data_IF_886922521370
#
_entry.id   IF_886922521370
#
_cell.length_a   1.000
_cell.length_b   1.000
_cell.length_c   1.000
_cell.angle_alpha   90.00
_cell.angle_beta   90.00
_cell.angle_gamma   90.00
#
_symmetry.space_group_name_H-M   'P 1'
#
loop_
_entity.id
_entity.type
_entity.pdbx_description
1 polymer ?
#
# COMPACT_ATOMS: atom_id res chain seq x y z
N UNK A 1 10.22 9.50 -21.03
CA UNK A 1 11.07 10.10 -20.72
C UNK A 1 11.37 10.17 -18.82
N UNK A 2 12.15 9.75 -18.33
CA UNK A 2 12.38 10.05 -17.16
C UNK A 2 12.51 11.45 -16.36
N UNK A 3 11.62 12.16 -15.68
CA UNK A 3 11.55 13.10 -15.28
C UNK A 3 10.51 13.51 -14.22
N UNK A 4 11.01 13.54 -12.71
CA UNK A 4 10.19 13.54 -11.88
C UNK A 4 10.15 14.75 -11.47
N UNK A 5 10.81 15.81 -11.56
CA UNK A 5 10.25 17.54 -12.15
C UNK A 5 8.60 17.94 -12.59
N UNK A 6 9.04 17.43 -13.92
CA UNK A 6 7.89 17.41 -15.17
C UNK A 6 6.76 17.01 -14.50
N UNK A 7 6.98 15.63 -13.98
CA UNK A 7 5.55 14.78 -13.18
C UNK A 7 4.97 15.44 -12.25
N UNK A 8 5.65 15.87 -11.25
CA UNK A 8 5.22 16.15 -10.15
C UNK A 8 4.76 17.71 -10.48
N UNK A 9 5.24 18.23 -11.52
CA UNK A 9 4.28 19.58 -12.03
C UNK A 9 3.31 19.16 -12.41
N UNK A 10 2.98 18.62 -13.62
CA UNK A 10 2.01 17.71 -13.65
C UNK A 10 0.85 17.39 -12.86
N UNK A 11 1.35 16.46 -11.97
CA UNK A 11 -0.01 15.93 -11.02
C UNK A 11 -0.41 17.31 -9.86
N UNK A 12 0.22 18.34 -9.73
CA UNK A 12 -0.22 19.68 -9.05
C UNK A 12 -0.88 20.37 -10.11
N UNK A 13 -0.35 20.68 -11.21
CA UNK A 13 -1.48 21.21 -12.56
C UNK A 13 -2.57 20.99 -12.44
N UNK A 14 -2.91 19.27 -11.92
CA UNK A 14 -3.93 18.65 -12.22
C UNK A 14 -4.69 18.74 -10.83
N UNK A 15 -3.83 19.18 -9.28
CA UNK A 15 -4.87 19.20 -8.35
C UNK A 15 -4.72 20.57 -8.25
N UNK A 16 -4.15 21.91 -8.67
CA UNK A 16 -4.59 23.14 -9.02
C UNK A 16 -5.75 23.55 -9.18
N UNK A 17 -6.65 22.88 -10.47
CA UNK A 17 -8.00 22.92 -10.80
C UNK A 17 -8.79 21.99 -9.85
N UNK A 18 -8.62 21.50 -9.37
CA UNK A 18 -9.42 20.54 -7.67
C UNK A 18 -9.63 19.14 -8.27
N UNK A 19 -9.07 18.72 -6.93
CA UNK A 19 -9.04 17.32 -6.83
C UNK A 19 -10.47 16.23 -7.20
N UNK A 20 -11.38 16.88 -6.00
CA UNK A 20 -12.35 16.33 -5.42
C UNK A 20 -13.71 16.89 -5.77
N UNK A 21 -14.79 16.59 -6.31
CA UNK A 21 -16.27 17.19 -6.42
C UNK A 21 -16.67 16.63 -5.28
N UNK A 22 -18.05 17.77 -4.44
CA UNK A 22 -18.81 17.55 -3.77
C UNK A 22 -19.14 16.26 -3.43
N UNK A 23 -19.07 15.43 -2.75
CA UNK A 23 -19.02 14.24 -1.83
C UNK A 23 -20.96 14.01 -1.59
N UNK A 24 -21.34 12.84 -2.09
CA UNK A 24 -22.67 12.75 -1.66
C UNK A 24 -22.24 12.49 0.00
N UNK A 25 -23.30 12.50 0.73
CA UNK A 25 -23.09 12.00 2.30
C UNK A 25 -22.77 10.84 2.64
N UNK A 26 -21.94 10.42 3.60
CA UNK A 26 -21.88 8.94 3.99
C UNK A 26 -23.17 8.33 4.33
N UNK A 27 -23.37 7.33 3.83
CA UNK A 27 -24.89 6.44 4.39
C UNK A 27 -24.33 6.02 5.31
N UNK A 28 -25.21 5.63 6.59
CA UNK A 28 -24.51 5.02 7.81
C UNK A 28 -24.43 3.17 7.60
N UNK A 29 -23.50 2.66 7.97
CA UNK A 29 -23.62 1.09 7.44
C UNK A 29 -22.80 0.25 8.42
N UNK A 30 -23.60 -0.68 8.59
CA UNK A 30 -22.46 -1.86 9.72
C UNK A 30 -21.93 -2.29 9.09
N UNK A 31 -20.32 -2.66 9.52
CA UNK A 31 -19.66 -3.00 8.95
C UNK A 31 -19.33 -4.67 8.97
N UNK A 32 -19.04 -5.83 9.50
CA UNK A 32 -18.95 -7.25 10.09
C UNK A 32 -17.28 -7.16 9.64
N UNK A 33 -16.32 -7.96 10.59
CA UNK A 33 -14.67 -8.46 10.32
C UNK A 33 -14.65 -9.38 11.07
N UNK A 34 -14.20 -10.24 10.41
CA UNK A 34 -13.45 -11.46 11.05
C UNK A 34 -11.96 -10.97 11.62
N UNK A 35 -11.65 -11.43 12.12
CA UNK A 35 -10.38 -11.64 12.92
C UNK A 35 -9.70 -13.22 13.07
N UNK A 36 -8.07 -13.42 12.56
CA UNK A 36 -7.35 -14.48 12.75
C UNK A 36 -6.31 -13.98 13.74
N UNK A 37 -5.75 -14.60 14.43
CA UNK A 37 -4.76 -14.76 15.09
C UNK A 37 -3.33 -15.11 14.07
N UNK A 38 -2.06 -14.11 14.39
CA UNK A 38 -1.60 -14.66 13.79
C UNK A 38 -0.24 -15.57 14.41
N UNK A 39 0.79 -16.37 14.40
CA UNK A 39 1.41 -17.10 15.09
C UNK A 39 2.93 -16.73 14.60
N UNK A 40 3.66 -15.98 15.60
CA UNK A 40 4.74 -15.90 15.72
C UNK A 40 5.62 -17.25 15.79
N UNK A 41 7.10 -17.08 15.38
CA UNK A 41 7.39 -17.86 15.51
C UNK A 41 8.08 -18.14 16.79
N UNK A 42 8.81 -19.44 17.35
CA UNK A 42 9.12 -19.66 19.04
C UNK A 42 9.89 -18.61 19.24
N UNK A 43 10.01 -17.92 20.33
CA UNK A 43 11.34 -16.90 20.62
C UNK A 43 10.88 -15.11 19.86
N UNK A 44 9.83 -14.78 19.26
CA UNK A 44 10.16 -14.01 17.78
C UNK A 44 8.64 -13.49 18.25
N UNK A 45 8.42 -12.12 17.81
CA UNK A 45 7.56 -11.68 17.57
C UNK A 45 6.89 -11.51 16.44
N UNK A 46 8.03 -11.72 15.38
CA UNK A 46 7.40 -12.52 13.75
C UNK A 46 7.01 -13.95 13.49
N UNK A 47 6.11 -13.54 12.60
CA UNK A 47 5.92 -14.86 11.75
C UNK A 47 7.07 -15.18 11.07
N UNK A 48 6.68 -16.90 10.64
CA UNK A 48 8.09 -17.40 9.81
C UNK A 48 8.40 -15.97 8.18
N UNK A 49 6.93 -15.81 7.95
CA UNK A 49 7.11 -14.94 6.50
C UNK A 49 7.39 -13.62 6.85
N UNK A 50 7.02 -13.00 7.55
CA UNK A 50 7.61 -11.55 8.38
C UNK A 50 9.31 -11.59 8.21
N UNK A 51 9.40 -12.82 8.90
CA UNK A 51 10.97 -12.94 9.39
C UNK A 51 11.58 -13.13 8.21
N UNK A 52 11.48 -13.87 6.93
CA UNK A 52 11.84 -13.47 5.75
C UNK A 52 12.03 -12.64 5.17
N UNK A 53 10.82 -12.33 5.23
CA UNK A 53 10.53 -10.59 4.54
C UNK A 53 12.16 -9.84 4.96
N UNK A 54 11.69 -9.70 6.43
CA UNK A 54 12.93 -8.86 6.86
C UNK A 54 14.18 -9.17 6.72
N UNK A 55 14.44 -10.10 6.49
CA UNK A 55 15.97 -10.56 6.42
C UNK A 55 16.48 -10.54 4.97
N UNK A 56 15.48 -10.61 3.88
CA UNK A 56 15.55 -10.12 2.45
C UNK A 56 15.72 -8.58 2.48
N UNK A 57 14.83 -8.14 2.27
CA UNK A 57 14.11 -6.97 2.12
C UNK A 57 14.35 -5.92 2.93
N UNK A 58 14.68 -5.90 4.19
CA UNK A 58 14.56 -4.80 5.24
C UNK A 58 15.88 -4.70 5.88
N UNK A 59 16.79 -5.16 5.36
CA UNK A 59 18.44 -4.65 5.78
C UNK A 59 18.73 -3.09 5.77
N UNK A 60 19.19 -2.83 6.78
CA UNK A 60 19.61 -3.30 8.23
C UNK A 60 19.09 -3.50 9.44
N UNK A 61 17.73 -3.45 9.02
CA UNK A 61 16.35 -3.69 10.22
C UNK A 61 16.71 -4.53 11.07
N UNK A 62 16.72 -4.94 12.11
CA UNK A 62 16.74 -6.01 13.09
C UNK A 62 15.06 -6.38 13.61
N UNK A 63 15.22 -7.86 14.32
CA UNK A 63 13.51 -8.37 14.14
C UNK A 63 13.07 -7.06 15.55
N UNK A 64 13.57 -6.78 16.24
CA UNK A 64 13.57 -5.96 17.73
C UNK A 64 13.11 -4.75 16.97
N UNK A 65 13.23 -4.36 16.00
CA UNK A 65 13.12 -2.72 15.16
C UNK A 65 11.76 -3.06 14.54
N UNK A 66 10.82 -4.12 14.60
CA UNK A 66 9.73 -4.05 13.88
C UNK A 66 8.27 -4.82 14.63
N UNK A 67 7.54 -3.66 14.61
CA UNK A 67 6.05 -4.27 15.58
C UNK A 67 5.34 -4.98 14.38
N UNK A 68 5.10 -6.10 15.09
CA UNK A 68 4.40 -7.19 14.32
C UNK A 68 3.05 -7.02 14.45
N UNK A 69 1.54 -6.97 13.60
CA UNK A 69 0.44 -7.75 14.02
C UNK A 69 0.35 -8.55 14.90
N UNK A 70 -1.23 -8.90 15.63
CA UNK A 70 -1.16 -9.70 16.38
C UNK A 70 -2.71 -10.68 15.52
N UNK A 71 -3.37 -10.09 15.13
CA UNK A 71 -4.13 -10.13 14.20
C UNK A 71 -4.15 -9.80 12.93
N UNK A 72 -4.81 -10.80 11.80
CA UNK A 72 -4.87 -10.39 10.60
C UNK A 72 -6.89 -10.53 10.93
N UNK A 73 -7.22 -9.32 9.87
CA UNK A 73 -8.76 -9.04 9.66
C UNK A 73 -9.02 -9.34 7.95
N UNK A 74 -10.26 -9.86 7.39
CA UNK A 74 -10.83 -9.96 7.04
C UNK A 74 -12.36 -9.23 6.53
N UNK A 75 -12.74 -8.51 6.01
CA UNK A 75 -14.02 -7.85 6.02
C UNK A 75 -14.57 -7.66 4.10
N UNK A 76 -15.95 -7.99 3.98
CA UNK A 76 -16.18 -6.54 2.52
C UNK A 76 -16.81 -5.25 2.94
N UNK A 77 -16.22 -4.20 2.31
CA UNK A 77 -16.69 -3.04 2.40
C UNK A 77 -17.89 -2.57 1.92
N UNK A 78 -18.54 -1.38 2.03
CA UNK A 78 -19.99 -0.80 1.36
C UNK A 78 -19.83 -1.10 0.29
N UNK A 79 -18.87 -0.72 -0.71
CA UNK A 79 -18.57 -1.22 -2.50
C UNK A 79 -19.18 -2.84 -2.24
N UNK A 80 -18.93 -3.83 -1.80
CA UNK A 80 -19.14 -5.63 -1.93
C UNK A 80 -17.87 -6.01 -1.89
N UNK A 81 -16.81 -5.49 -1.94
CA UNK A 81 -15.38 -5.12 -1.98
C UNK A 81 -14.64 -6.04 -1.24
N UNK A 82 -13.84 -7.26 -1.24
CA UNK A 82 -13.26 -7.72 -0.28
C UNK A 82 -11.78 -7.10 0.19
N UNK A 83 -12.08 -7.15 1.32
CA UNK A 83 -10.55 -6.51 2.08
C UNK A 83 -9.87 -7.00 3.22
N UNK A 84 -8.29 -7.13 3.62
CA UNK A 84 -7.73 -7.44 3.64
C UNK A 84 -7.29 -6.77 4.71
N UNK A 85 -6.92 -6.76 6.36
CA UNK A 85 -5.91 -5.60 6.79
C UNK A 85 -5.14 -6.42 7.97
N UNK A 86 -4.90 -5.56 9.05
CA UNK A 86 -3.82 -6.22 10.19
C UNK A 86 -4.38 -5.29 11.38
N UNK A 87 -4.50 -5.72 12.30
CA UNK A 87 -3.98 -5.37 13.68
C UNK A 87 -3.61 -5.50 14.69
N UNK A 88 -3.51 -5.09 15.59
CA UNK A 88 -1.97 -5.32 17.27
C UNK A 88 -3.61 -4.94 18.17
N UNK A 89 -3.23 -6.12 19.33
CA UNK A 89 -3.76 -5.79 20.75
C UNK A 89 -3.01 -4.55 21.44
N UNK A 90 -3.77 -4.30 21.26
CA UNK A 90 -2.99 -2.65 22.28
C UNK A 90 -2.99 -1.76 21.26
N UNK A 91 -2.59 -1.75 19.95
CA UNK A 91 -2.59 -0.80 19.02
C UNK A 91 -4.39 -0.12 18.68
N UNK A 92 -4.55 0.87 17.07
CA UNK A 92 -5.78 1.27 17.66
C UNK A 92 -6.94 0.46 17.03
N UNK A 93 -6.95 -0.85 17.01
CA UNK A 93 -7.89 -1.88 16.56
C UNK A 93 -7.99 -2.09 15.52
N UNK A 94 -9.43 -3.14 14.74
CA UNK A 94 -9.99 -3.42 13.80
C UNK A 94 -10.25 -2.31 12.93
N UNK A 95 -10.85 -1.75 13.48
CA UNK A 95 -12.11 -0.19 13.21
C UNK A 95 -11.17 0.70 12.29
N UNK A 96 -9.91 0.94 13.03
CA UNK A 96 -8.91 1.77 11.99
C UNK A 96 -9.28 1.74 10.71
N UNK A 97 -8.87 0.24 10.44
CA UNK A 97 -8.66 -0.53 9.00
C UNK A 97 -10.05 -0.21 8.61
N UNK A 98 -10.96 -0.58 8.85
CA UNK A 98 -12.55 -0.45 8.27
C UNK A 98 -12.44 1.27 7.95
N UNK A 99 -12.72 1.82 8.85
CA UNK A 99 -13.30 3.10 8.55
C UNK A 99 -11.75 4.32 7.57
N UNK A 100 -10.89 3.63 7.50
CA UNK A 100 -9.60 4.12 6.54
C UNK A 100 -10.10 3.66 5.43
N UNK A 101 -10.86 2.45 4.70
CA UNK A 101 -10.84 1.69 3.72
C UNK A 101 -12.45 1.99 3.02
N UNK A 102 -13.32 2.52 4.14
CA UNK A 102 -14.61 3.13 3.69
C UNK A 102 -14.10 5.10 3.65
N UNK A 103 -13.21 5.69 3.87
CA UNK A 103 -12.63 6.77 3.72
C UNK A 103 -12.17 6.77 1.92
N UNK A 104 -10.98 5.98 1.51
CA UNK A 104 -10.58 5.64 0.63
C UNK A 104 -11.89 5.43 -0.52
N UNK A 105 -12.65 4.58 -0.13
CA UNK A 105 -14.16 4.62 -1.33
C UNK A 105 -14.94 6.01 -1.67
N UNK A 106 -15.05 6.25 -0.39
CA UNK A 106 -15.76 7.91 -0.43
C UNK A 106 -15.13 9.12 -0.94
N UNK A 107 -13.49 9.04 -1.01
CA UNK A 107 -12.40 9.55 -1.97
C UNK A 107 -12.88 9.30 -3.45
N UNK A 108 -12.31 8.18 -4.02
CA UNK A 108 -12.65 7.53 -4.61
C UNK A 108 -13.66 7.75 -6.10
N UNK A 109 -14.94 7.84 -5.14
CA UNK A 109 -16.06 8.51 -5.89
C UNK A 109 -16.29 9.69 -6.26
N UNK A 110 -15.57 10.66 -5.20
CA UNK A 110 -15.25 12.23 -5.58
C UNK A 110 -14.43 12.69 -6.08
N UNK A 111 -13.00 11.52 -6.70
CA UNK A 111 -12.25 12.13 -7.40
C UNK A 111 -12.67 12.44 -9.10
N UNK A 112 -12.18 13.82 -8.82
CA UNK A 112 -12.89 14.66 -10.20
C UNK A 112 -11.68 14.62 -11.07
N UNK A 113 -10.67 14.10 -11.04
CA UNK A 113 -9.64 14.07 -12.42
C UNK A 113 -9.67 13.59 -13.75
N UNK A 114 -10.33 15.06 -14.47
CA UNK A 114 -10.62 14.63 -15.75
C UNK A 114 -9.40 15.41 -16.74
N UNK A 115 -9.73 15.20 -18.17
CA UNK A 115 -8.94 15.62 -19.38
C UNK A 115 -7.88 14.78 -19.62
N UNK A 116 -7.58 15.10 -21.22
CA UNK A 116 -6.87 14.40 -21.72
C UNK A 116 -5.15 15.18 -21.87
N UNK A 117 -4.08 14.23 -21.81
CA UNK A 117 -3.10 14.62 -21.37
C UNK A 117 -2.18 14.95 -22.65
N UNK A 118 -1.31 15.60 -22.82
CA UNK A 118 -0.08 15.37 -24.02
C UNK A 118 0.62 14.41 -24.29
N UNK A 119 0.87 13.68 -25.26
CA UNK A 119 1.56 12.70 -25.25
C UNK A 119 3.19 12.67 -24.75
N UNK A 120 3.37 14.24 -24.85
CA UNK A 120 4.84 14.27 -23.94
C UNK A 120 4.42 14.08 -22.22
N UNK A 121 3.44 14.64 -22.16
CA UNK A 121 2.85 14.26 -20.41
C UNK A 121 2.67 12.50 -20.11
N UNK A 122 2.36 11.91 -20.82
CA UNK A 122 2.28 11.08 -21.01
C UNK A 122 3.42 9.90 -20.77
N UNK A 123 4.56 10.65 -21.73
CA UNK A 123 5.81 9.64 -21.72
C UNK A 123 6.43 10.32 -20.48
N UNK A 124 6.23 11.13 -19.77
CA UNK A 124 7.03 11.57 -18.54
C UNK A 124 6.04 10.99 -17.48
N UNK A 125 4.89 10.50 -17.16
CA UNK A 125 3.92 9.79 -16.48
C UNK A 125 4.62 8.57 -16.24
N UNK A 126 4.24 7.94 -18.22
CA UNK A 126 5.14 6.34 -18.27
C UNK A 126 6.36 5.89 -17.67
N UNK A 127 7.45 7.29 -17.79
CA UNK A 127 8.61 7.15 -17.63
C UNK A 127 9.09 6.96 -16.13
N UNK A 128 7.96 7.76 -15.15
CA UNK A 128 8.42 7.87 -14.28
C UNK A 128 7.83 7.10 -13.20
N UNK A 129 6.72 7.12 -13.35
CA UNK A 129 5.42 6.40 -12.28
C UNK A 129 5.25 4.89 -12.72
N UNK A 130 4.36 4.33 -11.78
CA UNK A 130 4.19 3.11 -12.04
C UNK A 130 2.84 3.22 -12.21
N UNK A 131 1.37 3.96 -12.09
CA UNK A 131 0.40 3.75 -13.07
C UNK A 131 0.57 5.03 -13.74
N UNK A 132 -0.13 5.37 -15.30
CA UNK A 132 0.17 6.21 -15.89
C UNK A 132 -1.09 6.78 -16.35
N UNK A 133 -2.46 6.36 -16.01
CA UNK A 133 -3.47 7.15 -16.06
C UNK A 133 -3.18 8.54 -14.59
N UNK A 134 -3.65 9.31 -14.94
CA UNK A 134 -3.69 10.71 -13.82
C UNK A 134 -4.80 9.89 -12.96
N UNK A 135 -5.98 9.96 -13.04
CA UNK A 135 -7.06 9.43 -12.18
C UNK A 135 -6.52 8.09 -11.28
N UNK A 136 -5.93 7.15 -11.61
CA UNK A 136 -5.33 5.77 -10.95
C UNK A 136 -4.33 6.39 -10.57
N UNK A 137 -3.66 7.56 -10.84
CA UNK A 137 -2.00 7.77 -9.86
C UNK A 137 -2.75 8.50 -9.03
N UNK A 138 -3.68 9.53 -8.69
CA UNK A 138 -4.36 10.04 -7.67
C UNK A 138 -5.38 8.88 -6.48
N UNK A 139 -5.85 8.29 -7.27
CA UNK A 139 -6.41 6.64 -6.56
C UNK A 139 -5.37 6.45 -5.75
N UNK A 140 -4.50 5.06 -6.20
CA UNK A 140 -3.44 5.04 -5.57
C UNK A 140 -2.74 5.91 -4.62
N UNK A 141 -2.65 7.35 -4.80
CA UNK A 141 -2.22 8.32 -3.55
C UNK A 141 -3.11 8.35 -2.47
N UNK A 142 -4.38 8.26 -2.96
CA UNK A 142 -5.35 8.17 -1.64
C UNK A 142 -5.23 6.86 -0.88
N UNK A 143 -4.83 5.29 -1.51
CA UNK A 143 -4.98 4.00 -0.85
C UNK A 143 -3.57 4.55 0.06
N UNK A 144 -2.65 5.17 -0.52
CA UNK A 144 -1.34 5.24 0.08
C UNK A 144 -1.05 6.34 1.56
N UNK A 145 -1.81 7.41 1.30
CA UNK A 145 -2.30 8.20 2.82
C UNK A 145 -3.18 7.22 3.72
N UNK A 146 -4.29 6.27 3.49
CA UNK A 146 -4.82 5.31 3.97
C UNK A 146 -4.21 4.18 5.07
N UNK A 147 -3.54 3.40 3.84
CA UNK A 147 -2.07 2.63 4.76
C UNK A 147 -1.40 3.32 5.32
N UNK A 148 -0.80 4.53 5.20
CA UNK A 148 -0.20 4.90 6.33
C UNK A 148 -0.51 5.24 7.87
N UNK A 149 -1.82 6.02 7.67
CA UNK A 149 -2.78 5.46 8.91
C UNK A 149 -2.90 4.38 9.32
N UNK A 150 -3.32 3.42 8.75
CA UNK A 150 -3.88 1.90 8.96
C UNK A 150 -2.83 1.18 9.56
N UNK A 151 -1.64 0.98 9.34
CA UNK A 151 -0.34 0.65 9.53
C UNK A 151 0.35 1.22 10.83
N UNK A 152 0.12 2.48 10.94
CA UNK A 152 0.43 3.26 12.43
C UNK A 152 -0.36 3.29 12.98
N UNK A 153 -1.60 2.74 12.93
CA UNK A 153 -2.17 2.12 14.16
C UNK A 153 -1.97 0.51 14.96
N UNK A 154 -0.78 -0.04 14.10
CA UNK A 154 -0.20 -0.82 15.03
C UNK A 154 0.67 -0.63 15.71
N UNK A 155 1.08 0.63 16.15
CA UNK A 155 2.23 1.25 16.98
C UNK A 155 1.47 2.59 18.11
N UNK A 156 -0.14 2.37 17.79
CA UNK A 156 -1.00 3.61 18.59
C UNK A 156 -0.46 3.23 19.97
N UNK A 157 -0.61 2.29 20.70
CA UNK A 157 0.00 2.14 22.16
C UNK A 157 1.33 2.95 22.47
N UNK A 158 1.78 3.37 21.28
CA UNK A 158 3.37 4.10 21.37
C UNK A 158 3.09 5.13 21.93
N UNK A 159 1.64 5.88 21.86
CA UNK A 159 1.42 7.39 22.17
C UNK A 159 0.03 7.16 22.91
N UNK A 160 -0.74 8.29 23.89
CA UNK A 160 -1.99 8.07 24.25
C UNK A 160 -2.90 8.38 22.76
N UNK A 161 -3.91 7.40 22.61
CA UNK A 161 -5.52 8.33 21.84
C UNK A 161 -6.50 8.24 22.59
N UNK A 162 -7.45 8.68 22.12
CA UNK A 162 -8.93 8.71 22.69
C UNK A 162 -9.89 7.52 21.65
N UNK A 163 -9.34 7.72 20.32
CA UNK A 163 -10.03 6.46 19.45
C UNK A 163 -9.33 6.95 17.53
N UNK A 164 -9.87 5.85 17.03
CA UNK A 164 -9.19 6.01 15.60
C UNK A 164 -9.22 7.00 15.04
N UNK A 165 -9.89 8.13 15.04
CA UNK A 165 -9.72 9.18 14.31
C UNK A 165 -9.14 10.38 14.94
N UNK A 166 -9.13 10.34 16.20
CA UNK A 166 -7.94 11.20 16.92
C UNK A 166 -6.70 11.09 16.63
N UNK A 167 -6.19 9.41 16.54
CA UNK A 167 -5.01 8.84 16.23
C UNK A 167 -4.59 9.37 14.98
N UNK A 168 -5.48 9.16 13.56
CA UNK A 168 -5.23 9.90 12.48
C UNK A 168 -4.92 11.16 12.28
N UNK A 169 -5.95 11.65 13.06
CA UNK A 169 -5.63 13.84 13.07
C UNK A 169 -4.46 13.88 13.64
N UNK A 170 -3.40 13.03 14.66
CA UNK A 170 -2.28 13.20 15.56
C UNK A 170 -1.41 13.18 14.36
N UNK A 171 -1.48 11.57 13.76
CA UNK A 171 -0.29 11.69 12.80
C UNK A 171 -0.42 12.19 11.69
N UNK A 172 -2.07 13.35 11.38
CA UNK A 172 -1.56 14.20 10.02
C UNK A 172 -0.88 15.55 10.79
N UNK A 173 -1.60 15.88 11.68
CA UNK A 173 -1.31 17.29 12.35
C UNK A 173 0.60 17.41 12.51
N UNK A 174 0.98 16.23 13.10
CA UNK A 174 2.02 15.82 13.44
C UNK A 174 3.01 15.73 12.29
N UNK A 175 2.46 15.65 11.12
CA UNK A 175 3.84 15.54 9.89
C UNK A 175 4.37 14.38 9.89
N UNK A 176 3.57 13.11 10.42
CA UNK A 176 4.09 11.59 10.31
C UNK A 176 3.33 11.17 8.49
N UNK A 177 2.57 11.72 7.95
CA UNK A 177 2.46 11.13 6.83
C UNK A 177 3.31 12.47 5.68
N UNK A 178 3.92 13.00 5.87
CA UNK A 178 4.98 13.60 5.40
C UNK A 178 5.77 13.08 5.74
N UNK A 179 6.40 12.77 6.62
CA UNK A 179 7.87 11.75 6.83
C UNK A 179 7.93 10.76 6.19
N UNK A 180 6.70 9.89 6.09
CA UNK A 180 6.22 8.55 5.26
C UNK A 180 6.60 8.74 4.21
N UNK A 181 6.17 9.70 3.20
CA UNK A 181 6.42 10.08 1.76
C UNK A 181 7.76 10.31 1.90
N UNK A 182 8.60 10.94 2.24
CA UNK A 182 9.68 11.42 2.11
C UNK A 182 10.76 10.45 2.42
N UNK A 183 10.62 10.20 3.43
CA UNK A 183 11.74 9.40 4.61
C UNK A 183 11.60 8.04 4.59
N UNK A 184 10.56 7.40 3.73
CA UNK A 184 10.35 5.92 3.80
C UNK A 184 11.20 5.44 1.91
N UNK A 185 11.75 4.57 2.15
CA UNK A 185 12.14 4.03 0.98
C UNK A 185 10.89 3.66 -0.02
N UNK A 186 10.58 3.70 -1.58
CA UNK A 186 9.40 3.14 -2.27
C UNK A 186 9.46 1.39 -2.10
N UNK A 187 7.61 0.95 -2.04
CA UNK A 187 7.13 -0.33 -1.91
C UNK A 187 7.70 -0.33 -0.27
N UNK A 188 8.78 -0.21 0.53
CA UNK A 188 8.63 -0.31 1.77
C UNK A 188 7.21 -0.27 2.93
N UNK A 189 6.40 0.91 2.64
CA UNK A 189 5.10 1.18 3.10
C UNK A 189 4.09 0.05 2.63
N UNK A 190 3.83 -0.07 1.53
CA UNK A 190 3.16 -1.27 1.18
C UNK A 190 3.09 -2.81 1.09
N UNK A 191 4.81 -3.13 0.89
CA UNK A 191 4.76 -4.24 1.64
C UNK A 191 4.85 -4.79 2.86
N UNK A 192 5.70 -3.87 4.08
CA UNK A 192 5.53 -4.08 4.94
C UNK A 192 3.69 -4.03 6.05
N UNK A 193 2.76 -3.03 5.17
CA UNK A 193 1.33 -2.89 5.24
C UNK A 193 0.67 -4.20 5.02
N UNK A 194 0.89 -4.75 4.27
CA UNK A 194 0.43 -6.37 3.56
C UNK A 194 1.00 -6.95 4.34
N UNK A 195 2.00 -7.02 5.49
CA UNK A 195 2.65 -8.27 6.14
C UNK A 195 2.13 -7.75 7.16
N UNK A 196 0.82 -6.90 7.78
CA UNK A 196 1.06 -6.65 9.49
C UNK A 196 2.48 -6.26 9.87
N UNK A 197 3.57 -5.18 9.61
CA UNK A 197 4.32 -5.26 9.78
C UNK A 197 5.04 -3.46 10.00
N UNK A 198 5.10 -2.71 10.89
CA UNK A 198 6.02 -1.40 10.63
C UNK A 198 7.24 -1.33 11.53
N UNK A 199 8.28 -0.95 10.73
CA UNK A 199 9.57 -0.62 11.27
C UNK A 199 9.83 0.59 12.11
N UNK A 200 9.07 0.96 12.80
CA UNK A 200 9.02 2.81 13.64
C UNK A 200 8.36 2.13 14.37
N UNK A 201 8.71 3.31 15.32
CA UNK A 201 8.26 3.68 16.77
C UNK A 201 7.84 5.40 16.88
N UNK A 202 6.81 5.15 17.36
CA UNK A 202 6.35 6.83 17.97
C UNK A 202 6.39 7.17 19.43
N UNK A 203 7.00 8.32 19.35
CA UNK A 203 7.10 9.04 20.62
C UNK A 203 6.56 10.41 20.45
N UNK A 204 5.70 10.45 21.85
CA UNK A 204 4.69 11.92 22.21
C UNK A 204 5.64 12.87 23.10
N UNK A 205 5.64 14.32 21.91
CA UNK A 205 6.54 15.46 22.48
C UNK A 205 5.61 16.55 23.23
N UNK A 206 5.97 17.04 24.17
CA UNK A 206 5.48 17.97 25.40
C UNK A 206 4.68 18.80 24.48
N UNK A 207 4.64 18.96 23.05
CA UNK A 207 3.89 20.18 22.03
C UNK A 207 2.19 19.44 22.22
N UNK A 208 2.20 18.18 22.66
CA UNK A 208 1.29 17.20 22.32
C UNK A 208 1.10 16.55 21.00
N UNK A 209 2.38 16.76 20.24
CA UNK A 209 2.64 16.11 18.83
C UNK A 209 3.48 14.82 18.54
N UNK A 210 3.48 13.84 17.83
CA UNK A 210 4.25 12.76 17.78
C UNK A 210 5.47 12.72 16.85
N UNK A 211 6.22 12.31 17.14
CA UNK A 211 7.31 11.80 15.95
C UNK A 211 8.21 10.24 15.72
N UNK A 212 9.12 10.45 15.31
CA UNK A 212 9.35 8.96 14.97
C UNK A 212 11.20 9.32 15.94
N UNK A 213 11.07 7.85 17.06
CA UNK A 213 12.41 7.95 17.20
C UNK A 213 13.29 8.25 16.76
N UNK A 214 14.61 8.54 17.28
CA UNK A 214 15.95 8.39 16.36
C UNK A 214 16.39 7.62 15.96
N UNK A 215 15.94 6.25 16.77
CA UNK A 215 16.24 4.88 16.04
C UNK A 215 15.64 4.62 14.90
N UNK A 216 14.18 4.92 14.83
CA UNK A 216 13.63 4.74 13.64
C UNK A 216 14.02 4.95 12.43
N UNK A 217 14.35 6.60 12.97
CA UNK A 217 14.82 7.31 12.06
C UNK A 217 16.69 7.20 11.39
N UNK A 218 17.05 6.65 12.14
CA UNK A 218 18.28 6.09 11.36
C UNK A 218 17.76 4.85 10.73
N UNK A 219 17.29 3.94 11.43
CA UNK A 219 16.71 2.84 10.48
C UNK A 219 16.34 2.89 9.33
N UNK A 220 15.34 3.60 8.96
CA UNK A 220 14.66 3.81 7.56
C UNK A 220 15.48 4.71 6.67
N UNK A 221 16.28 5.59 7.52
CA UNK A 221 17.81 6.03 6.65
C UNK A 221 18.44 4.97 5.77
N UNK A 222 19.22 4.18 6.84
CA UNK A 222 20.20 2.96 6.50
C UNK A 222 19.36 2.02 5.94
N UNK A 223 18.33 1.99 5.86
CA UNK A 223 17.56 0.92 4.80
C UNK A 223 17.70 1.43 3.61
N UNK A 224 17.01 3.12 3.34
CA UNK A 224 17.08 3.44 2.28
C UNK A 224 18.18 3.61 1.38
N UNK A 225 19.42 3.62 2.27
CA UNK A 225 20.56 4.10 1.84
C UNK A 225 20.79 2.73 1.19
N UNK A 226 20.82 1.19 1.87
CA UNK A 226 21.23 0.20 1.20
C UNK A 226 20.49 0.06 0.20
N UNK A 227 19.24 0.13 -0.08
CA UNK A 227 18.50 -0.18 -1.08
C UNK A 227 18.86 0.87 -2.44
N UNK A 228 19.60 1.87 -2.27
CA UNK A 228 19.54 2.51 -3.35
C UNK A 228 21.19 2.47 -4.06
N UNK A 229 21.90 1.92 -2.92
CA UNK A 229 23.41 0.74 -3.32
C UNK A 229 22.78 0.02 -3.78
N UNK A 230 22.40 -0.74 -3.44
CA UNK A 230 22.13 -2.30 -4.02
C UNK A 230 21.16 -2.08 -5.71
N UNK A 231 20.68 -0.50 -6.02
CA UNK A 231 19.81 -0.73 -7.19
C UNK A 231 21.21 -0.21 -8.16
N UNK A 232 21.56 0.76 -7.49
CA UNK A 232 23.04 1.31 -8.31
C UNK A 232 24.34 0.13 -9.00
N UNK A 233 24.45 -0.73 -7.86
CA UNK A 233 25.38 -1.72 -7.94
C UNK A 233 24.80 -2.98 -9.34
N UNK A 234 23.14 -3.19 -9.40
CA UNK A 234 22.58 -3.86 -10.07
C UNK A 234 22.91 -2.90 -11.67
N UNK A 235 22.87 -1.84 -11.75
CA UNK A 235 23.04 -0.60 -12.45
C UNK A 235 24.43 -1.08 -13.18
N UNK A 236 25.39 -1.07 -12.26
CA UNK A 236 26.72 -0.85 -12.97
C UNK A 236 26.99 -1.68 -13.09
N UNK A 237 27.03 -2.77 -13.04
CA UNK A 237 27.00 -4.68 -13.43
C UNK A 237 26.36 -4.50 -14.63
N UNK A 238 25.19 -4.12 -14.68
CA UNK A 238 24.54 -4.12 -16.17
C UNK A 238 25.18 -3.44 -17.48
N UNK A 239 25.92 -2.29 -16.46
CA UNK A 239 25.88 -0.97 -18.15
C UNK A 239 27.68 -1.30 -18.28
N UNK A 240 28.24 -1.69 -17.11
CA UNK A 240 30.41 -1.67 -17.28
C UNK A 240 30.33 -2.84 -17.61
N UNK A 241 30.07 -3.76 -16.93
CA UNK A 241 30.88 -5.44 -16.93
C UNK A 241 30.23 -6.09 -18.06
N UNK A 242 28.74 -5.71 -18.09
CA UNK A 242 27.99 -6.18 -19.42
C UNK A 242 27.56 -5.46 -20.67
N UNK A 243 27.83 -4.70 -20.76
CA UNK A 243 27.79 -3.36 -21.85
C UNK A 243 26.74 -3.17 -22.30
N UNK A 244 25.53 -3.64 -21.48
CA UNK A 244 24.39 -2.77 -21.93
C UNK A 244 23.51 -1.98 -21.76
N UNK A 245 23.13 -1.33 -23.01
CA UNK A 245 22.15 -0.38 -22.57
C UNK A 245 21.26 -0.21 -21.25
N UNK A 246 21.00 1.51 -20.71
CA UNK A 246 20.19 0.96 -19.33
C UNK A 246 18.64 0.59 -19.79
N UNK A 247 18.28 0.76 -20.79
CA UNK A 247 17.12 0.05 -21.20
C UNK A 247 17.13 -1.11 -21.22
N UNK A 248 17.93 -1.63 -22.11
CA UNK A 248 18.28 -3.68 -21.79
C UNK A 248 19.10 -4.13 -20.60
N UNK A 249 19.42 -3.18 -19.87
CA UNK A 249 19.52 -3.47 -18.41
C UNK A 249 18.23 -3.28 -17.40
N UNK A 250 17.47 -2.49 -17.61
CA UNK A 250 16.07 -2.71 -16.83
C UNK A 250 15.54 -3.61 -17.94
N UNK A 251 15.38 -4.51 -18.82
CA UNK A 251 14.76 -5.25 -19.18
C UNK A 251 15.43 -6.67 -18.73
N UNK A 252 16.50 -6.81 -18.45
CA UNK A 252 17.17 -7.89 -18.17
C UNK A 252 17.13 -7.93 -17.01
N UNK A 253 17.39 -7.07 -15.96
CA UNK A 253 17.24 -6.95 -14.15
C UNK A 253 15.93 -6.90 -13.81
N UNK A 254 14.75 -6.96 -14.64
CA UNK A 254 13.14 -6.34 -13.92
C UNK A 254 13.11 -7.28 -12.89
N UNK A 255 13.33 -8.18 -12.57
CA UNK A 255 13.43 -8.94 -11.33
C UNK A 255 13.64 -7.97 -9.82
N UNK A 256 14.93 -7.85 -10.56
CA UNK A 256 15.74 -7.59 -9.84
C UNK A 256 15.80 -6.28 -8.94
N UNK A 257 15.22 -5.34 -10.01
CA UNK A 257 15.01 -3.91 -9.99
C UNK A 257 13.58 -3.67 -9.66
N UNK A 258 12.52 -4.50 -9.93
CA UNK A 258 10.89 -4.59 -9.81
C UNK A 258 11.07 -4.32 -7.92
N UNK A 259 11.96 -5.28 -7.35
CA UNK A 259 12.04 -5.29 -5.98
C UNK A 259 12.58 -4.29 -5.27
N UNK A 260 13.53 -3.37 -5.76
CA UNK A 260 14.51 -2.40 -5.50
C UNK A 260 13.82 -1.22 -6.06
N UNK A 261 12.87 -1.09 -6.75
CA UNK A 261 12.07 0.09 -7.65
C UNK A 261 13.04 0.68 -8.76
N UNK A 262 13.07 0.47 -9.96
CA UNK A 262 13.68 1.10 -11.23
C UNK A 262 14.49 2.69 -10.79
N UNK A 263 13.22 3.40 -10.81
CA UNK A 263 13.26 5.24 -9.92
C UNK A 263 14.43 4.74 -9.09
N UNK A 264 15.35 3.74 -8.66
CA UNK A 264 16.46 4.20 -7.53
C UNK A 264 17.12 4.22 -8.77
N UNK A 265 18.06 3.18 -9.11
CA UNK A 265 18.86 3.01 -10.06
C UNK A 265 19.41 3.96 -11.26
N UNK A 266 18.16 4.66 -11.55
CA UNK A 266 18.04 5.77 -11.98
C UNK A 266 18.14 7.17 -11.79
N UNK A 267 18.48 7.47 -10.23
CA UNK A 267 18.99 8.38 -9.41
C UNK A 267 20.24 8.90 -10.03
N UNK A 268 20.49 10.47 -10.12
CA UNK A 268 21.89 10.71 -9.98
C UNK A 268 22.40 10.18 -8.56
N UNK A 269 24.01 9.68 -8.77
CA UNK A 269 24.92 9.80 -7.51
C UNK A 269 24.43 11.26 -5.89
N UNK A 270 24.21 10.33 -4.97
CA UNK A 270 23.98 11.30 -4.22
C UNK A 270 22.23 12.18 -3.97
N UNK A 271 21.69 11.89 -4.58
CA UNK A 271 20.44 12.25 -5.13
C UNK A 271 19.18 11.13 -4.33
N UNK A 272 18.85 11.94 -3.61
CA UNK A 272 17.79 11.39 -2.37
C UNK A 272 16.48 11.49 -3.08
N UNK A 273 15.25 9.94 -3.42
CA UNK A 273 13.85 10.32 -3.90
C UNK A 273 13.15 10.49 -3.07
N UNK A 274 12.27 11.63 -3.18
CA UNK A 274 11.13 11.88 -3.08
C UNK A 274 9.73 11.56 -3.61
N UNK A 275 8.60 11.40 -2.67
CA UNK A 275 6.95 11.22 -2.76
C UNK A 275 7.47 12.83 -4.38
N UNK A 276 6.63 12.19 -4.92
CA UNK A 276 6.33 13.67 -6.23
C UNK A 276 5.15 14.65 -5.80
N UNK A 277 4.30 14.15 -5.02
CA UNK A 277 3.14 14.61 -4.09
C UNK A 277 3.53 15.36 -2.86
N UNK A 278 4.83 15.15 -2.40
CA UNK A 278 5.46 15.88 -1.33
C UNK A 278 6.13 17.17 -1.91
N UNK A 279 6.60 17.61 -3.30
CA UNK A 279 7.45 18.65 -3.37
C UNK A 279 5.82 19.48 -4.03
N UNK A 280 6.55 20.95 -3.46
CA UNK A 280 5.56 22.52 -3.77
C UNK A 280 5.63 22.48 -4.75
N UNK A 281 5.00 22.93 -5.72
CA UNK A 281 5.02 23.21 -6.85
C UNK A 281 4.49 24.94 -6.93
N UNK A 282 4.76 25.52 -8.17
CA UNK A 282 4.43 26.91 -8.20
C UNK A 282 3.29 26.38 -9.59
N UNK A 283 2.17 27.00 -9.95
CA UNK A 283 0.99 26.79 -10.64
C UNK A 283 -0.13 27.94 -10.62
N UNK A 284 -0.07 28.91 -11.79
CA UNK A 284 -0.85 29.91 -12.55
C UNK A 284 -0.53 31.05 -11.13
N UNK A 285 0.59 31.10 -10.89
CA UNK A 285 1.32 31.84 -9.52
C UNK A 285 1.06 31.51 -7.69
N UNK A 286 0.00 30.12 -7.66
CA UNK A 286 -0.53 29.65 -6.75
C UNK A 286 1.19 28.81 -5.79
N UNK A 287 0.87 28.39 -5.16
CA UNK A 287 1.66 27.27 -4.37
C UNK A 287 0.55 25.91 -3.99
N UNK A 288 1.03 25.33 -4.74
CA UNK A 288 0.37 23.86 -4.42
C UNK A 288 1.13 22.46 -4.34
N UNK A 289 0.44 21.83 -2.94
CA UNK A 289 1.33 20.77 -2.43
C UNK A 289 0.36 19.85 -2.32
N UNK A 290 0.72 18.70 -3.57
CA UNK A 290 -0.49 17.48 -3.48
C UNK A 290 -0.84 16.48 -2.34
N UNK A 291 0.40 16.23 -1.60
CA UNK A 291 0.20 15.34 -0.63
C UNK A 291 -0.53 16.03 0.78
N UNK A 292 -0.38 17.54 0.94
CA UNK A 292 -1.30 18.04 1.76
C UNK A 292 -2.66 18.22 1.78
N UNK A 293 -2.75 18.50 0.02
CA UNK A 293 -4.33 18.42 -0.06
C UNK A 293 -5.17 16.97 -0.05
N UNK A 294 -4.28 15.96 -0.35
CA UNK A 294 -4.84 14.40 -0.47
C UNK A 294 -5.12 14.38 1.25
N UNK A 295 -4.09 14.96 2.12
CA UNK A 295 -3.92 14.38 3.22
C UNK A 295 -5.21 14.81 4.72
N UNK A 296 -4.83 16.13 4.14
CA UNK A 296 -6.40 17.11 5.30
C UNK A 296 -7.69 16.70 4.71
N UNK A 297 -7.82 16.33 3.28
CA UNK A 297 -9.29 15.61 2.70
C UNK A 297 -9.66 14.83 3.35
N UNK A 298 -8.41 13.52 3.44
CA UNK A 298 -8.72 12.28 3.81
C UNK A 298 -9.02 12.34 5.24
N UNK A 299 -7.97 13.21 6.00
CA UNK A 299 -8.47 13.03 8.00
C UNK A 299 -9.82 13.65 7.76
N UNK A 300 -10.58 14.87 7.02
CA UNK A 300 -11.90 15.19 7.11
C UNK A 300 -12.61 14.60 7.09
N UNK A 301 -12.66 13.90 5.61
CA UNK A 301 -13.78 12.66 5.74
C UNK A 301 -13.87 11.30 6.25
N UNK A 302 -12.58 10.90 6.69
CA UNK A 302 -12.31 9.87 7.78
C UNK A 302 -13.09 10.34 8.95
N UNK A 303 -13.29 11.55 9.43
CA UNK A 303 -14.10 12.24 10.74
C UNK A 303 -15.65 11.63 9.94
N UNK A 304 -16.14 12.27 9.32
CA UNK A 304 -17.69 12.12 8.60
C UNK A 304 -18.05 10.32 8.36
N UNK A 305 -17.08 9.96 8.18
CA UNK A 305 -17.25 8.36 7.98
C UNK A 305 -17.33 7.57 9.26
N UNK A 306 -16.21 7.97 10.27
CA UNK A 306 -16.32 7.77 11.64
C UNK A 306 -17.67 7.63 11.96
N UNK A 307 -18.53 8.77 11.78
CA UNK A 307 -19.61 9.27 12.58
C UNK A 307 -21.28 8.26 11.70
N UNK A 308 -20.84 7.58 10.62
CA UNK A 308 -21.66 6.73 10.10
C UNK A 308 -21.48 5.81 9.80
N UNK A 309 -20.09 4.54 10.25
CA UNK A 309 -19.80 3.56 10.28
C UNK A 309 -19.72 2.87 11.33
N UNK A 310 -20.28 1.82 11.71
CA UNK A 310 -20.74 0.92 12.78
C UNK A 310 -19.41 -0.63 12.43
N UNK A 311 -18.67 -0.67 13.09
CA UNK A 311 -17.76 -1.75 12.89
C UNK A 311 -18.31 -2.94 13.79
N UNK A 312 -18.33 -4.18 13.56
CA UNK A 312 -19.07 -5.58 14.50
C UNK A 312 -18.25 -6.32 14.42
N UNK A 313 -17.46 -7.16 15.33
CA UNK A 313 -16.73 -8.55 14.87
C UNK A 313 -17.58 -9.60 14.52
N UNK A 314 -17.63 -10.28 13.45
CA UNK A 314 -18.32 -11.52 13.17
C UNK A 314 -17.72 -12.59 13.97
N UNK A 315 -18.58 -13.40 14.82
CA UNK A 315 -18.39 -13.99 15.52
C UNK A 315 -18.87 -15.95 15.17
N UNK A 316 -19.30 -15.67 14.11
CA UNK A 316 -20.03 -17.13 13.22
C UNK A 316 -19.07 -17.66 13.21
N UNK A 317 -19.29 -19.18 13.55
CA UNK A 317 -18.36 -20.11 13.34
C UNK A 317 -17.82 -20.18 11.81
N UNK A 318 -16.21 -20.64 11.72
CA UNK A 318 -15.68 -20.97 10.26
C UNK A 318 -16.92 -21.78 9.49
N UNK A 319 -17.59 -21.47 8.39
CA UNK A 319 -17.96 -22.43 7.43
C UNK A 319 -16.65 -23.28 6.79
N UNK A 320 -16.71 -24.62 7.98
CA UNK A 320 -16.11 -25.78 6.90
C UNK A 320 -16.10 -25.74 5.50
N UNK A 321 -14.59 -25.39 4.97
CA UNK A 321 -14.26 -25.52 3.55
C UNK A 321 -14.55 -26.84 3.30
N UNK A 322 -15.40 -27.59 2.91
CA UNK A 322 -15.75 -28.94 2.66
C UNK A 322 -16.59 -29.39 1.81
N UNK A 323 -16.24 -29.74 0.76
CA UNK A 323 -16.96 -30.55 -0.60
C UNK A 323 -17.03 -29.96 -1.97
N UNK A 324 -16.80 -29.97 -2.77
CA UNK A 324 -17.35 -29.87 -4.07
C UNK A 324 -17.82 -28.73 -4.54
N UNK A 325 -16.58 -27.51 -4.74
CA UNK A 325 -17.10 -26.45 -5.94
C UNK A 325 -16.95 -26.52 -7.32
N UNK A 326 -18.01 -25.74 -7.92
CA UNK A 326 -17.83 -26.47 -9.49
C UNK A 326 -16.45 -25.95 -10.32
N UNK A 327 -15.94 -26.71 -10.99
CA UNK A 327 -14.40 -26.16 -11.53
C UNK A 327 -14.58 -24.86 -12.20
N UNK A 328 -15.80 -24.44 -12.28
CA UNK A 328 -16.37 -23.44 -13.55
C UNK A 328 -15.88 -21.98 -12.84
N UNK A 329 -16.30 -21.95 -11.57
CA UNK A 329 -15.88 -20.99 -9.95
C UNK A 329 -14.82 -20.66 -9.81
N UNK A 330 -14.03 -22.10 -9.90
CA UNK A 330 -12.76 -22.23 -9.44
C UNK A 330 -11.49 -21.20 -9.95
N UNK A 331 -11.76 -20.51 -10.85
CA UNK A 331 -11.26 -19.79 -11.89
C UNK A 331 -11.53 -18.17 -10.84
N UNK A 332 -11.89 -17.66 -10.72
CA UNK A 332 -12.01 -16.86 -9.73
C UNK A 332 -12.18 -16.45 -8.62
N UNK A 333 -11.11 -15.35 -7.93
CA UNK A 333 -10.33 -15.01 -6.52
C UNK A 333 -10.78 -13.89 -6.34
N UNK A 334 -10.17 -13.17 -5.65
CA UNK A 334 -10.19 -11.61 -5.15
C UNK A 334 -8.56 -11.76 -4.41
N UNK A 335 -7.88 -10.82 -4.46
CA UNK A 335 -6.73 -10.01 -3.94
C UNK A 335 -7.01 -8.68 -3.55
N UNK A 336 -7.40 -8.99 -2.30
CA UNK A 336 -7.81 -7.40 -1.47
C UNK A 336 -6.48 -6.78 -1.35
N UNK A 337 -5.45 -6.83 -1.45
CA UNK A 337 -4.51 -5.99 -0.87
C UNK A 337 -3.90 -5.80 -2.29
N UNK A 338 -3.65 -6.14 -3.91
CA UNK A 338 -3.71 -5.56 -4.63
C UNK A 338 -4.28 -3.66 -4.92
N UNK A 339 -3.38 -3.04 -5.57
CA UNK A 339 -3.81 -1.49 -5.33
C UNK A 339 -3.24 -0.88 -6.70
N UNK A 340 -2.26 -1.06 -7.48
CA UNK A 340 -1.67 -0.52 -8.33
C UNK A 340 -1.09 -1.99 -9.54
N UNK A 341 -0.77 -1.09 -10.44
CA UNK A 341 -0.32 -1.79 -11.64
C UNK A 341 0.88 -2.73 -11.64
N UNK A 342 1.93 -2.51 -10.06
CA UNK A 342 3.26 -3.13 -9.64
C UNK A 342 2.45 -4.54 -9.03
N UNK A 343 1.29 -4.34 -8.15
CA UNK A 343 0.50 -5.76 -8.27
C UNK A 343 -0.10 -6.89 -9.23
N UNK A 344 -0.62 -6.14 -10.47
CA UNK A 344 -0.72 -6.03 -11.28
C UNK A 344 0.01 -7.55 -11.93
N UNK A 345 1.35 -6.78 -12.54
CA UNK A 345 2.32 -6.83 -12.81
C UNK A 345 3.08 -8.29 -11.75
N UNK A 346 3.57 -8.10 -10.80
CA UNK A 346 3.61 -9.20 -9.91
C UNK A 346 2.83 -10.56 -9.68
N UNK A 347 1.58 -10.09 -9.75
CA UNK A 347 0.52 -11.66 -10.04
C UNK A 347 0.52 -12.45 -11.04
N UNK A 348 0.68 -11.12 -11.80
CA UNK A 348 0.89 -12.21 -13.80
C UNK A 348 2.09 -12.77 -13.36
N UNK A 349 3.45 -12.53 -13.32
CA UNK A 349 4.26 -13.08 -13.17
C UNK A 349 4.40 -14.29 -12.65
N UNK A 350 4.06 -14.25 -11.08
CA UNK A 350 3.65 -15.54 -10.25
C UNK A 350 3.20 -16.60 -10.77
N UNK A 351 1.67 -16.09 -11.43
CA UNK A 351 0.96 -17.31 -12.08
C UNK A 351 1.81 -17.85 -13.26
N UNK A 352 2.11 -16.84 -13.86
CA UNK A 352 2.91 -17.40 -15.19
C UNK A 352 3.84 -18.42 -15.17
N UNK A 353 4.87 -18.00 -14.12
CA UNK A 353 5.91 -18.81 -13.77
C UNK A 353 5.14 -20.26 -13.18
N UNK A 354 4.41 -20.59 -13.11
CA UNK A 354 3.61 -21.58 -12.42
C UNK A 354 2.44 -22.74 -13.26
N UNK A 355 2.79 -21.87 -15.12
CA UNK A 355 2.06 -22.30 -16.20
C UNK A 355 0.87 -22.07 -15.79
N UNK A 356 0.21 -21.12 -15.32
CA UNK A 356 -1.52 -20.67 -14.72
C UNK A 356 -2.02 -19.54 -15.97
N UNK A 357 -2.64 -20.08 -16.69
CA UNK A 357 -3.24 -18.94 -17.73
C UNK A 357 -4.03 -18.01 -16.76
N UNK A 358 -3.75 -16.41 -17.17
CA UNK A 358 -4.27 -15.81 -16.28
C UNK A 358 -5.24 -14.78 -17.46
N UNK A 359 -6.29 -14.91 -16.96
CA UNK A 359 -7.66 -14.17 -18.07
C UNK A 359 -7.62 -12.61 -18.10
N UNK A 360 -7.86 -12.42 -17.05
CA UNK A 360 -8.24 -10.74 -16.55
C UNK A 360 -7.60 -10.54 -15.00
N UNK A 361 -7.77 -9.42 -15.08
CA UNK A 361 -7.14 -8.71 -13.33
C UNK A 361 -8.03 -7.27 -13.52
N UNK A 362 -9.45 -7.03 -12.43
CA UNK A 362 -9.30 -5.77 -12.10
C UNK A 362 -9.37 -5.30 -10.83
N UNK A 363 -8.51 -4.03 -11.03
CA UNK A 363 -7.90 -3.49 -9.71
C UNK A 363 -8.75 -2.96 -8.90
N UNK A 364 -9.87 -2.44 -9.72
CA UNK A 364 -11.34 -1.89 -8.54
C UNK A 364 -11.78 -2.55 -8.19
N UNK A 365 -12.33 -3.98 -8.78
CA UNK A 365 -12.85 -4.84 -7.81
C UNK A 365 -12.07 -5.88 -7.24
N UNK A 366 -11.16 -6.05 -6.69
CA UNK A 366 -9.72 -6.75 -6.23
C UNK A 366 -9.87 -8.05 -7.04
N UNK A 367 -10.47 -8.44 -8.31
CA UNK A 367 -10.96 -9.66 -8.98
C UNK A 367 -9.63 -10.22 -9.53
N UNK A 368 -9.53 -11.44 -9.94
CA UNK A 368 -8.66 -12.18 -10.76
C UNK A 368 -9.47 -13.42 -10.94
N UNK A 369 -9.22 -13.59 -12.39
CA UNK A 369 -9.54 -14.58 -13.55
C UNK A 369 -8.56 -15.55 -13.84
N UNK A 370 -8.23 -16.49 -13.28
CA UNK A 370 -7.07 -17.10 -13.98
C UNK A 370 -7.84 -18.81 -14.10
N UNK A 371 -7.15 -19.51 -15.30
CA UNK A 371 -7.33 -21.04 -15.33
C UNK A 371 -6.45 -22.44 -14.68
N UNK A 372 -6.81 -22.45 -13.68
CA UNK A 372 -6.05 -23.73 -12.71
C UNK A 372 -6.50 -25.07 -12.91
N UNK A 373 -5.48 -25.56 -13.71
CA UNK A 373 -5.86 -27.60 -13.91
C UNK A 373 -6.21 -28.22 -12.90
N UNK A 374 -6.27 -27.74 -11.27
CA UNK A 374 -6.74 -28.44 -10.68
C UNK A 374 -7.24 -27.69 -9.24
N UNK A 375 -7.45 -27.89 -8.15
CA UNK A 375 -7.62 -27.18 -6.40
C UNK A 375 -6.05 -27.78 -6.24
N UNK A 376 -5.60 -28.14 -6.47
CA UNK A 376 -4.15 -28.74 -5.91
C UNK A 376 -2.84 -27.49 -6.29
N UNK A 377 -3.28 -27.34 -7.56
CA UNK A 377 -2.28 -26.38 -8.15
C UNK A 377 -3.15 -24.74 -7.64
N UNK A 378 -4.28 -24.72 -7.20
CA UNK A 378 -4.93 -23.49 -7.04
C UNK A 378 -3.99 -22.93 -5.79
N UNK A 379 -4.04 -24.17 -4.85
CA UNK A 379 -3.61 -24.34 -3.60
C UNK A 379 -2.05 -23.64 -3.66
N UNK A 380 -1.15 -24.42 -4.09
CA UNK A 380 0.22 -23.85 -4.32
C UNK A 380 0.53 -21.97 -4.90
N UNK A 381 -0.73 -21.88 -5.57
CA UNK A 381 -0.60 -20.65 -6.07
C UNK A 381 -0.92 -19.56 -5.15
N UNK A 382 -2.06 -19.81 -4.37
CA UNK A 382 -1.66 -19.18 -3.68
C UNK A 382 -1.00 -19.11 -1.99
N UNK A 383 -0.57 -20.02 -2.26
CA UNK A 383 0.72 -20.19 -0.88
C UNK A 383 1.70 -19.28 -1.54
N UNK A 384 2.12 -19.18 -2.84
CA UNK A 384 3.16 -18.44 -3.72
C UNK A 384 2.32 -17.03 -3.71
N UNK A 385 1.56 -16.64 -3.75
CA UNK A 385 1.30 -15.19 -3.82
C UNK A 385 0.87 -14.77 -2.12
N UNK A 386 0.78 -15.61 -1.56
CA UNK A 386 1.08 -15.46 0.11
C UNK A 386 2.31 -14.91 0.64
N UNK A 387 3.37 -15.75 0.03
CA UNK A 387 4.51 -15.92 0.23
C UNK A 387 5.33 -14.51 -0.58
N UNK A 388 4.36 -14.27 -1.81
CA UNK A 388 4.82 -12.75 -2.42
C UNK A 388 4.17 -11.45 -1.43
N UNK A 389 3.58 -12.34 -0.43
CA UNK A 389 2.50 -11.05 0.90
C UNK A 389 1.08 -10.45 0.50
N UNK A 390 0.66 -11.19 -0.84
CA UNK A 390 -0.55 -11.18 -1.19
C UNK A 390 -1.86 -12.22 -0.43
N UNK A 391 -3.18 -11.88 -0.17
CA UNK A 391 -3.81 -12.82 0.65
C UNK A 391 -4.63 -13.15 -0.19
N UNK A 392 -4.62 -14.43 -1.20
CA UNK A 392 -5.96 -14.46 -1.90
C UNK A 392 -7.01 -15.28 -1.28
N UNK A 393 -8.44 -14.69 -1.83
CA UNK A 393 -9.60 -15.31 -1.12
C UNK A 393 -10.71 -15.79 -2.12
N UNK A 394 -11.38 -16.77 -1.53
CA UNK A 394 -11.89 -17.33 -2.71
C UNK A 394 -13.47 -16.52 -3.04
N UNK A 395 -13.99 -15.94 -1.85
CA UNK A 395 -15.17 -15.19 -2.25
C UNK A 395 -15.16 -14.17 -1.40
N UNK A 396 -15.81 -13.00 -1.80
CA UNK A 396 -16.05 -11.96 -0.90
C UNK A 396 -16.74 -12.60 0.11
N UNK A 397 -16.57 -12.06 1.80
CA UNK A 397 -16.77 -12.24 3.07
C UNK A 397 -18.33 -11.83 2.60
N UNK A 398 -19.39 -12.86 2.72
CA UNK A 398 -20.76 -12.47 3.06
C UNK A 398 -20.87 -11.58 3.68
N UNK A 399 -21.83 -10.29 4.01
CA UNK A 399 -22.04 -9.53 4.52
C UNK A 399 -23.13 -10.11 5.13
N UNK A 400 -23.26 -9.94 6.87
CA UNK A 400 -24.49 -10.40 7.35
C UNK A 400 -25.51 -9.35 7.50
N UNK A 401 -26.46 -9.10 6.68
CA UNK A 401 -27.48 -8.17 6.76
C UNK A 401 -28.04 -7.62 7.83
#
# INVERSE_FOLDING_TARGET
MYDRRAAAKLLASVAARGLFSPRKPVVPVSLSYRASALTPEPGSALTQSQRLYLAGFMRPCSPDQVTSATHRITWTDSAGIPNTGYYRVGGAGPELSLLVRETILALWDSLAVEGAISDVDRAVLEGTTTDHDLREIFRVGIEAAGRAIAQHGLIADDVGYGGPVEFARLLGDSGVLATVATSWFWELQASTYRRGMIPVRLRAQPDGGVRYTADSVAVLRAMKEATIADAHAVMARATTEEGLSVEAAIGKYHDDLDLISRQYALLPAGAHPACLAASTQVVDGGSVNVLSLVSARFLEVLGEVADAVRVVADSSPHPDVSADVDLAEDSVFFVPDMSCQHCVRTITAVLTAMDIPLVSIDLGEKRVVARFRSPRNRFRAFEALRDGGYNPVDAAPTSVA
#
